data_IF_330661930769
#
_entry.id   IF_330661930769
#
_cell.length_a   1.000
_cell.length_b   1.000
_cell.length_c   1.000
_cell.angle_alpha   90.00
_cell.angle_beta   90.00
_cell.angle_gamma   90.00
#
_symmetry.space_group_name_H-M   'P 1'
#
loop_
_entity.id
_entity.type
_entity.pdbx_description
1 polymer ?
#
# COMPACT_ATOMS: atom_id res chain seq x y z
N UNK A 1 -24.91 8.84 16.12
CA UNK A 1 -23.58 9.54 15.08
C UNK A 1 -22.41 8.10 15.42
N UNK A 2 -22.06 8.02 13.93
CA UNK A 2 -20.61 7.48 13.96
C UNK A 2 -19.71 7.89 14.84
N UNK A 3 -19.28 7.86 15.67
CA UNK A 3 -18.50 8.93 16.16
C UNK A 3 -16.67 8.98 15.41
N UNK A 4 -16.29 9.69 14.85
CA UNK A 4 -15.30 10.03 14.47
C UNK A 4 -13.87 8.54 14.58
N UNK A 5 -14.05 7.93 14.22
CA UNK A 5 -13.18 6.70 14.17
C UNK A 5 -11.70 7.17 14.40
N UNK A 6 -11.32 6.50 15.72
CA UNK A 6 -10.34 7.43 16.86
C UNK A 6 -8.62 7.38 15.61
N UNK A 7 -8.06 8.34 15.35
CA UNK A 7 -7.19 8.69 14.59
C UNK A 7 -6.14 8.16 15.02
N UNK A 8 -6.16 7.16 16.23
CA UNK A 8 -5.13 5.40 16.25
C UNK A 8 -5.37 4.69 15.60
N UNK A 9 -6.91 4.30 15.61
CA UNK A 9 -7.16 3.18 14.60
C UNK A 9 -6.72 2.74 12.97
N UNK A 10 -6.85 4.20 12.49
CA UNK A 10 -6.12 4.67 11.36
C UNK A 10 -4.73 4.05 11.39
N UNK A 11 -3.94 4.62 12.04
CA UNK A 11 -2.24 4.34 12.15
C UNK A 11 -2.00 3.12 12.35
N UNK A 12 -2.79 2.12 13.19
CA UNK A 12 -2.83 1.30 13.61
C UNK A 12 -3.32 -0.06 12.00
N UNK A 13 -3.83 0.85 11.77
CA UNK A 13 -4.73 0.25 10.46
C UNK A 13 -3.34 0.10 9.08
N UNK A 14 -2.72 1.35 9.18
CA UNK A 14 -1.90 1.65 8.06
C UNK A 14 -0.35 0.80 8.51
N UNK A 15 -0.07 1.06 9.66
CA UNK A 15 1.07 -0.10 10.31
C UNK A 15 1.14 -1.46 9.67
N UNK A 16 -0.19 -1.74 10.40
CA UNK A 16 -0.42 -3.33 9.92
C UNK A 16 -0.57 -4.10 8.88
N UNK A 17 -0.87 -2.95 7.44
CA UNK A 17 -0.53 -3.21 6.25
C UNK A 17 0.54 -2.95 5.83
N UNK A 18 1.28 -1.90 5.86
CA UNK A 18 3.07 -1.70 5.73
C UNK A 18 3.91 -3.12 6.16
N UNK A 19 3.48 -3.71 7.55
CA UNK A 19 4.44 -4.78 8.08
C UNK A 19 3.84 -5.99 6.80
N UNK A 20 2.51 -5.97 6.58
CA UNK A 20 2.24 -7.36 5.44
C UNK A 20 3.28 -7.09 4.06
N UNK A 21 3.53 -5.68 3.55
CA UNK A 21 3.74 -5.18 2.14
C UNK A 21 5.31 -5.95 2.60
N UNK A 22 6.26 -5.27 3.41
CA UNK A 22 7.28 -5.16 4.19
C UNK A 22 7.61 -7.01 4.05
N UNK A 23 6.91 -7.62 4.49
CA UNK A 23 6.79 -9.17 4.89
C UNK A 23 6.85 -9.93 3.43
N UNK A 24 5.79 -9.57 2.66
CA UNK A 24 5.95 -9.93 1.64
C UNK A 24 6.78 -9.95 0.26
N UNK A 25 7.45 -8.31 0.58
CA UNK A 25 8.86 -8.44 0.12
C UNK A 25 10.11 -9.11 0.64
N UNK A 26 10.24 -8.60 1.50
CA UNK A 26 11.25 -9.89 2.26
C UNK A 26 11.45 -11.48 1.78
N UNK A 27 10.00 -12.25 2.03
CA UNK A 27 9.46 -13.32 1.40
C UNK A 27 9.92 -13.66 0.02
N UNK A 28 9.60 -13.16 -0.61
CA UNK A 28 9.77 -13.01 -2.08
C UNK A 28 11.24 -13.28 -2.28
N UNK A 29 11.69 -11.95 -1.75
CA UNK A 29 13.69 -11.73 -2.02
C UNK A 29 14.20 -13.10 -1.44
N UNK A 30 13.95 -13.50 -0.17
CA UNK A 30 14.52 -14.58 0.73
C UNK A 30 14.07 -16.05 -0.12
N UNK A 31 13.13 -16.47 -0.95
CA UNK A 31 13.07 -17.12 -2.09
C UNK A 31 13.74 -16.94 -3.44
N UNK A 32 14.04 -15.86 -3.79
CA UNK A 32 15.15 -15.73 -4.80
C UNK A 32 16.55 -15.98 -4.65
N UNK A 33 16.70 -15.72 -3.59
CA UNK A 33 17.78 -15.88 -3.07
C UNK A 33 17.93 -16.94 -2.53
N UNK A 34 17.37 -17.90 -2.42
CA UNK A 34 17.80 -19.69 -2.09
C UNK A 34 17.73 -20.20 -3.56
N UNK A 35 16.60 -19.69 -4.17
CA UNK A 35 16.79 -20.34 -6.07
C UNK A 35 17.41 -19.41 -6.80
N UNK A 36 17.76 -18.45 -7.06
CA UNK A 36 18.82 -17.68 -7.79
C UNK A 36 20.05 -17.34 -7.43
N UNK A 37 20.09 -16.98 -6.41
CA UNK A 37 21.41 -16.27 -5.40
C UNK A 37 21.61 -14.82 -5.13
N UNK A 38 20.20 -14.53 -5.20
CA UNK A 38 20.11 -12.87 -5.12
C UNK A 38 20.33 -12.48 -4.05
N UNK A 39 21.40 -11.58 -3.84
CA UNK A 39 21.79 -11.28 -2.64
C UNK A 39 21.20 -9.75 -2.13
N UNK A 40 21.02 -9.60 -0.91
CA UNK A 40 20.27 -8.49 0.19
C UNK A 40 21.44 -7.25 0.16
N UNK A 41 21.42 -6.60 -0.74
CA UNK A 41 22.56 -5.69 -0.47
C UNK A 41 21.97 -4.25 -0.26
N UNK A 42 22.87 -3.57 -0.43
CA UNK A 42 22.31 -1.99 -0.45
C UNK A 42 21.30 -1.51 -0.70
N UNK A 43 21.19 -1.83 -2.23
CA UNK A 43 20.08 -1.06 -3.22
C UNK A 43 18.82 -2.08 -2.75
N UNK A 44 18.83 -3.57 -2.39
CA UNK A 44 17.88 -4.11 -1.99
C UNK A 44 16.84 -3.10 -0.52
N UNK A 45 17.95 -2.57 0.43
CA UNK A 45 17.28 -1.68 1.49
C UNK A 45 16.81 -0.65 0.77
N UNK A 46 17.50 0.09 0.05
CA UNK A 46 16.98 1.04 -0.65
C UNK A 46 15.74 0.85 -1.40
N UNK A 47 15.42 -0.33 -1.69
CA UNK A 47 14.11 -0.35 -2.43
C UNK A 47 13.26 -0.80 -1.62
N UNK A 48 13.81 -1.29 -0.80
CA UNK A 48 12.49 -1.56 0.54
C UNK A 48 11.90 -0.52 1.17
N UNK A 49 12.88 0.75 1.66
CA UNK A 49 12.55 1.67 1.92
C UNK A 49 11.17 2.64 1.41
N UNK A 50 12.14 3.03 0.14
CA UNK A 50 11.26 3.35 -0.90
C UNK A 50 9.71 2.62 -0.81
N UNK A 51 9.53 1.32 -1.14
CA UNK A 51 8.24 1.05 -1.07
C UNK A 51 7.49 0.67 -0.31
N UNK A 52 7.61 1.54 1.13
CA UNK A 52 7.65 1.36 2.61
C UNK A 52 7.04 3.07 2.23
N UNK A 53 7.98 3.92 2.04
CA UNK A 53 7.12 5.04 1.47
C UNK A 53 5.99 5.60 0.43
N UNK A 54 6.31 4.78 -0.47
CA UNK A 54 4.81 4.63 -1.55
C UNK A 54 3.84 3.87 -1.19
N UNK A 55 3.90 2.72 -0.32
CA UNK A 55 2.94 2.19 0.40
C UNK A 55 1.21 2.46 1.50
N UNK A 56 2.82 3.65 2.59
CA UNK A 56 1.95 4.41 3.22
C UNK A 56 1.94 5.84 2.84
N UNK A 57 1.95 6.17 1.58
CA UNK A 57 1.39 7.43 0.93
C UNK A 57 0.28 7.50 0.55
N UNK A 58 -0.23 5.84 -0.35
CA UNK A 58 -1.37 5.44 -1.12
C UNK A 58 -2.28 5.34 0.26
N UNK A 59 -1.91 4.99 1.35
CA UNK A 59 -2.71 4.21 2.21
C UNK A 59 -3.48 5.34 3.10
N UNK A 60 -2.61 6.82 3.50
CA UNK A 60 -2.86 8.01 3.90
C UNK A 60 -4.45 8.53 3.41
N UNK A 61 -4.02 8.39 1.69
CA UNK A 61 -4.55 9.17 0.83
C UNK A 61 -5.95 8.75 0.86
N UNK A 62 -6.27 7.35 1.24
CA UNK A 62 -7.44 6.78 1.10
C UNK A 62 -7.98 6.86 2.72
N UNK A 63 -7.12 6.58 3.34
CA UNK A 63 -7.47 7.03 5.12
C UNK A 63 -8.18 8.50 5.44
N UNK A 64 -7.52 9.62 4.33
CA UNK A 64 -8.26 11.26 5.06
C UNK A 64 -9.06 11.13 4.35
N UNK A 65 -9.35 10.15 2.81
CA UNK A 65 -10.53 10.42 2.13
C UNK A 65 -11.68 9.97 2.64
N UNK A 66 -11.30 8.77 3.67
CA UNK A 66 -12.73 8.22 4.15
C UNK A 66 -12.88 9.27 5.24
N UNK A 67 -12.60 9.61 6.58
CA UNK A 67 -12.62 10.88 7.00
C UNK A 67 -13.09 12.55 6.64
N UNK A 68 -12.96 12.46 5.64
CA UNK A 68 -13.60 13.76 4.74
C UNK A 68 -15.32 13.14 4.57
N UNK A 69 -15.17 11.95 4.06
CA UNK A 69 -16.94 11.43 3.56
C UNK A 69 -17.11 11.26 4.84
N UNK A 70 -16.43 10.52 5.88
CA UNK A 70 -17.11 10.75 7.53
C UNK A 70 -17.92 11.90 7.89
N UNK A 71 -17.73 12.71 7.42
CA UNK A 71 -18.01 14.43 8.10
C UNK A 71 -19.31 14.67 7.06
N UNK A 72 -18.83 14.35 5.70
CA UNK A 72 -20.19 14.67 4.49
C UNK A 72 -21.14 14.56 4.37
N UNK A 73 -21.01 12.25 4.89
CA UNK A 73 -22.03 11.55 4.83
C UNK A 73 -22.75 10.74 5.82
N UNK A 74 -23.17 11.72 6.96
CA UNK A 74 -23.38 11.44 8.39
C UNK A 74 -24.60 10.61 8.31
N UNK A 75 -25.41 9.61 7.71
CA UNK A 75 -26.64 8.51 7.54
C UNK A 75 -26.32 7.81 6.60
N UNK A 76 -24.88 7.58 6.30
CA UNK A 76 -24.52 6.09 5.88
C UNK A 76 -23.99 5.52 6.37
N UNK A 77 -23.31 4.13 6.43
CA UNK A 77 -22.79 3.22 7.14
C UNK A 77 -21.58 3.87 7.04
N UNK A 78 -20.59 2.85 7.44
CA UNK A 78 -19.02 3.15 7.50
C UNK A 78 -18.45 2.52 5.80
N UNK A 79 -19.12 1.33 6.10
CA UNK A 79 -18.32 0.36 5.14
C UNK A 79 -18.90 0.43 3.37
N UNK A 80 -20.17 1.57 3.58
CA UNK A 80 -20.39 2.21 2.34
C UNK A 80 -19.59 3.35 2.16
N UNK A 81 -19.17 4.61 3.12
CA UNK A 81 -18.04 5.96 3.15
C UNK A 81 -16.93 5.17 2.90
N UNK A 82 -16.47 4.32 3.22
CA UNK A 82 -14.84 3.23 3.19
C UNK A 82 -15.26 3.00 1.55
N UNK A 83 -16.33 2.60 0.86
CA UNK A 83 -16.38 1.87 -0.76
C UNK A 83 -16.05 2.84 -1.41
N UNK A 84 -17.11 4.10 -1.51
CA UNK A 84 -16.85 5.52 -1.65
C UNK A 84 -15.81 6.72 -2.30
N UNK A 85 -14.93 6.18 -0.87
CA UNK A 85 -13.45 7.07 -0.70
C UNK A 85 -12.80 6.22 -1.44
N UNK A 86 -12.63 4.96 -1.15
CA UNK A 86 -12.16 3.75 -2.64
C UNK A 86 -11.69 4.32 -3.62
N UNK A 87 -13.60 4.16 -3.84
CA UNK A 87 -13.37 4.96 -5.45
C UNK A 87 -13.08 5.81 -6.13
N UNK A 88 -13.20 6.78 -4.86
CA UNK A 88 -12.84 8.36 -5.30
C UNK A 88 -10.95 8.55 -5.39
N UNK A 89 -10.74 7.66 -4.77
CA UNK A 89 -8.62 7.75 -4.95
C UNK A 89 -8.44 7.00 -5.17
N UNK A 90 -9.27 6.02 -6.04
CA UNK A 90 -8.71 4.69 -6.99
C UNK A 90 -7.80 5.42 -8.30
N UNK A 91 -8.44 6.25 -8.71
CA UNK A 91 -8.10 6.87 -10.56
C UNK A 91 -6.57 7.57 -9.42
N UNK A 92 -6.05 8.10 -8.18
CA UNK A 92 -5.28 9.08 -8.12
C UNK A 92 -4.39 7.95 -8.06
N UNK A 93 -4.54 6.82 -7.31
CA UNK A 93 -3.42 5.88 -6.80
C UNK A 93 -2.69 4.93 -7.77
N UNK A 94 -3.91 4.76 -8.66
CA UNK A 94 -3.55 3.75 -9.90
C UNK A 94 -2.76 4.81 -10.67
N UNK A 95 -3.02 5.95 -11.14
CA UNK A 95 -2.20 6.75 -11.60
C UNK A 95 -0.70 7.17 -11.40
N UNK A 96 -0.37 6.91 -10.01
CA UNK A 96 1.17 7.45 -9.42
C UNK A 96 1.32 6.08 -9.35
N UNK A 97 0.90 4.60 -9.14
CA UNK A 97 1.24 3.66 -9.36
C UNK A 97 2.11 3.73 -10.79
N UNK A 98 0.77 3.11 -11.58
CA UNK A 98 1.54 2.87 -12.90
C UNK A 98 2.37 4.01 -13.52
N UNK A 99 2.54 5.27 -13.46
CA UNK A 99 3.56 6.05 -14.11
C UNK A 99 4.96 5.54 -13.60
N UNK A 100 5.08 4.91 -12.58
CA UNK A 100 6.18 4.64 -12.05
C UNK A 100 6.17 2.83 -12.61
N UNK A 101 5.72 2.14 -12.26
CA UNK A 101 5.71 1.10 -13.03
C UNK A 101 6.22 1.39 -14.26
N UNK A 102 5.73 2.06 -15.48
CA UNK A 102 5.65 2.21 -16.85
C UNK A 102 7.55 2.67 -16.56
N UNK A 103 8.08 3.50 -15.65
CA UNK A 103 9.49 4.15 -15.51
C UNK A 103 10.31 2.60 -14.87
N UNK A 104 9.56 1.81 -14.28
CA UNK A 104 10.82 0.38 -13.81
C UNK A 104 10.71 -0.14 -14.66
N UNK A 105 9.47 -0.67 -15.37
CA UNK A 105 9.32 -1.43 -16.67
C UNK A 105 10.68 -1.18 -17.61
N UNK A 106 10.96 -0.05 -18.23
CA UNK A 106 11.82 0.89 -19.02
C UNK A 106 13.16 0.34 -18.36
N UNK A 107 13.49 0.61 -16.82
CA UNK A 107 14.49 0.37 -16.57
C UNK A 107 14.93 -1.14 -15.98
N UNK A 108 13.51 -2.21 -16.35
CA UNK A 108 14.02 -3.59 -16.11
C UNK A 108 14.73 -3.86 -17.42
N UNK A 109 13.72 -3.13 -18.59
CA UNK A 109 14.20 -3.87 -19.46
C UNK A 109 15.61 -3.08 -20.40
N UNK A 110 15.75 -1.93 -20.32
CA UNK A 110 16.74 -1.27 -20.90
C UNK A 110 18.14 -1.00 -19.57
N UNK A 111 17.73 -1.00 -18.68
CA UNK A 111 18.81 -1.25 -17.46
C UNK A 111 20.03 -1.60 -17.69
N UNK A 112 21.24 -1.62 -16.66
CA UNK A 112 22.07 -2.87 -16.35
C UNK A 112 21.50 -3.55 -15.52
N UNK A 113 22.48 -4.80 -15.57
CA UNK A 113 22.16 -6.06 -14.59
C UNK A 113 22.50 -5.42 -13.04
N UNK A 114 23.24 -4.61 -12.66
CA UNK A 114 24.01 -3.95 -11.65
C UNK A 114 22.68 -3.42 -10.70
N UNK A 115 21.29 -2.68 -11.85
CA UNK A 115 20.90 -2.80 -10.99
C UNK A 115 18.98 -3.63 -11.05
N UNK A 116 19.18 -4.51 -12.04
CA UNK A 116 17.92 -5.37 -12.13
C UNK A 116 17.15 -5.53 -10.85
N UNK A 117 17.57 -6.16 -9.80
CA UNK A 117 17.16 -6.75 -9.02
C UNK A 117 16.75 -6.15 -7.85
N UNK A 118 17.50 -4.66 -7.92
CA UNK A 118 16.77 -3.35 -7.36
C UNK A 118 15.39 -3.17 -8.32
N UNK A 119 15.64 -2.99 -8.90
CA UNK A 119 14.41 -2.82 -10.18
C UNK A 119 12.89 -3.68 -10.00
N UNK A 120 13.39 -4.64 -10.01
CA UNK A 120 12.85 -6.12 -9.60
C UNK A 120 12.28 -5.96 -7.92
N UNK A 121 12.67 -5.64 -7.14
CA UNK A 121 12.20 -5.55 -5.55
C UNK A 121 11.65 -4.15 -5.60
N UNK A 122 11.33 -2.60 -6.17
CA UNK A 122 10.22 -1.54 -6.47
C UNK A 122 9.28 -2.23 -6.98
N UNK A 123 9.31 -2.75 -8.36
CA UNK A 123 8.81 -3.26 -8.82
C UNK A 123 7.40 -4.11 -8.50
N UNK A 124 7.80 -5.30 -7.76
CA UNK A 124 7.18 -5.66 -7.14
C UNK A 124 6.36 -5.46 -5.49
N UNK A 125 7.12 -4.23 -4.88
CA UNK A 125 6.76 -3.51 -3.87
C UNK A 125 5.72 -2.62 -3.75
N UNK A 126 5.65 -1.91 -5.29
CA UNK A 126 4.87 -0.66 -5.63
C UNK A 126 3.43 -1.58 -6.14
N UNK A 127 3.42 -2.70 -6.73
CA UNK A 127 2.54 -3.47 -7.06
C UNK A 127 1.83 -3.87 -6.11
N UNK A 128 2.56 -4.51 -5.13
CA UNK A 128 1.71 -5.01 -4.11
C UNK A 128 1.51 -4.03 -3.37
N UNK A 129 1.96 -3.12 -3.03
CA UNK A 129 1.66 -1.94 -2.14
C UNK A 129 0.19 -0.91 -2.36
N UNK A 130 0.56 -0.90 -3.80
CA UNK A 130 -0.98 -0.10 -4.59
C UNK A 130 -2.08 -0.99 -3.77
N UNK A 131 -1.83 -2.47 -4.47
CA UNK A 131 -3.07 -3.04 -3.89
C UNK A 131 -3.12 -3.34 -2.22
N UNK A 132 -2.52 -3.67 -1.45
CA UNK A 132 -2.76 -3.76 -0.04
C UNK A 132 -3.60 -2.26 0.34
N UNK A 133 -3.19 -1.01 0.28
CA UNK A 133 -2.82 0.42 0.70
C UNK A 133 -5.12 0.80 0.37
N UNK A 134 -5.50 0.07 -0.92
CA UNK A 134 -6.93 0.04 -1.17
C UNK A 134 -7.34 -1.07 -0.89
N UNK A 135 -7.07 -2.26 -0.93
CA UNK A 135 -7.84 -3.31 -0.22
C UNK A 135 -7.29 -3.88 1.13
N UNK A 136 -6.31 -4.17 1.55
CA UNK A 136 -5.98 -4.70 2.97
C UNK A 136 -6.44 -3.67 3.57
N UNK A 137 -5.50 -2.23 3.97
CA UNK A 137 -5.62 -1.72 5.25
C UNK A 137 -7.29 -0.36 5.10
N UNK A 138 -8.11 -0.64 4.13
CA UNK A 138 -9.37 -0.31 4.69
C UNK A 138 -10.22 -2.07 4.77
N UNK A 139 -9.74 -2.24 4.27
CA UNK A 139 -10.85 -4.18 5.05
C UNK A 139 -10.49 -4.09 6.32
N UNK A 140 -9.84 -3.47 6.77
CA UNK A 140 -8.91 -4.21 8.06
C UNK A 140 -9.50 -2.88 9.07
N UNK A 141 -9.79 -1.89 8.51
CA UNK A 141 -10.46 -0.65 8.98
C UNK A 141 -11.98 -1.01 8.97
N UNK A 142 -12.39 -1.38 7.98
CA UNK A 142 -13.92 -1.77 8.36
C UNK A 142 -14.07 -2.68 9.22
N UNK A 143 -13.92 -3.86 9.06
CA UNK A 143 -13.61 -4.92 10.05
C UNK A 143 -13.64 -4.47 11.57
N UNK A 144 -12.61 -3.36 11.64
CA UNK A 144 -12.42 -3.16 13.33
C UNK A 144 -13.75 -2.32 13.55
N UNK A 145 -13.86 -1.55 12.35
CA UNK A 145 -15.20 -0.59 12.82
C UNK A 145 -16.96 -1.35 12.87
N UNK A 146 -16.74 -2.42 12.39
CA UNK A 146 -18.29 -3.30 12.39
C UNK A 146 -17.74 -4.17 13.68
N UNK A 147 -16.79 -4.57 13.78
CA UNK A 147 -16.57 -5.39 15.26
C UNK A 147 -16.88 -4.53 16.75
N UNK A 148 -16.93 -3.19 16.49
CA UNK A 148 -17.47 -2.43 17.64
C UNK A 148 -18.50 -1.75 17.24
N UNK A 149 -19.63 -2.46 16.30
CA UNK A 149 -21.07 -2.20 16.76
C UNK A 149 -21.38 -0.68 16.25
N UNK A 150 -20.45 -0.42 15.51
CA UNK A 150 -20.91 1.11 14.50
C UNK A 150 -21.16 1.16 13.29
#
# INVERSE_FOLDING_TARGET
>A
MPKPASSWRFGIAAIAALIHDVMLLLGVFAILGHFQGVEVDTLFVTALLTVIGFSVHDTIVVFDRIRENLLKHINRNFTEIANISIVQTLGRSLNTSLTVVFVLLALLLFGGETIKWFVVALLAGIISGTYSSIFNATALLVWWEERLGH
#
